data_IF_377205116962
#
_entry.id   IF_377205116962
#
_cell.length_a   1.000
_cell.length_b   1.000
_cell.length_c   1.000
_cell.angle_alpha   90.00
_cell.angle_beta   90.00
_cell.angle_gamma   90.00
#
_symmetry.space_group_name_H-M   'P 1'
#
loop_
_entity.id
_entity.type
_entity.pdbx_description
1 polymer ?
#
# COMPACT_ATOMS: atom_id res chain seq x y z
N UNK A 1 -9.02 -9.75 12.50
CA UNK A 1 -7.30 -9.37 12.45
C UNK A 1 -6.48 -9.95 12.22
N UNK A 2 -5.97 -10.56 12.68
CA UNK A 2 -4.88 -11.66 12.17
C UNK A 2 -4.95 -12.37 10.62
N UNK A 3 -5.91 -12.65 10.17
CA UNK A 3 -6.06 -13.37 9.09
C UNK A 3 -5.63 -12.00 7.58
N UNK A 4 -6.56 -11.57 7.73
CA UNK A 4 -6.60 -10.01 6.74
C UNK A 4 -4.90 -9.33 7.05
N UNK A 5 -4.69 -8.63 8.14
CA UNK A 5 -3.01 -8.36 8.27
C UNK A 5 -1.96 -9.35 7.59
N UNK A 6 -2.14 -10.87 7.88
CA UNK A 6 -1.47 -11.62 6.83
C UNK A 6 -1.17 -11.77 5.40
N UNK A 7 -2.39 -11.83 4.70
CA UNK A 7 -2.62 -11.52 3.80
C UNK A 7 -2.12 -10.26 2.68
N UNK A 8 -2.19 -9.15 3.50
CA UNK A 8 -2.13 -8.13 3.33
C UNK A 8 -0.19 -7.69 3.34
N UNK A 9 0.55 -8.49 4.35
CA UNK A 9 1.91 -8.52 4.41
C UNK A 9 2.71 -9.88 3.38
N UNK A 10 2.00 -10.78 3.37
CA UNK A 10 1.84 -11.70 2.40
C UNK A 10 1.96 -11.28 0.38
N UNK A 11 0.81 -10.49 0.43
CA UNK A 11 0.80 -9.55 -0.95
C UNK A 11 1.75 -8.67 -0.99
N UNK A 12 2.18 -7.59 0.05
CA UNK A 12 3.35 -6.85 -0.13
C UNK A 12 4.77 -7.65 -0.13
N UNK A 13 4.70 -8.63 0.19
CA UNK A 13 6.12 -9.31 0.21
C UNK A 13 5.95 -9.97 -1.28
N UNK A 14 4.96 -10.90 -1.66
CA UNK A 14 4.88 -11.13 -3.17
C UNK A 14 5.18 -9.94 -4.16
N UNK A 15 4.43 -8.90 -3.90
CA UNK A 15 4.88 -7.80 -5.04
C UNK A 15 5.93 -7.06 -4.93
N UNK A 16 6.67 -7.19 -3.65
CA UNK A 16 7.99 -6.62 -3.42
C UNK A 16 8.94 -7.45 -4.24
N UNK A 17 8.65 -8.94 -4.10
CA UNK A 17 9.77 -9.87 -4.99
C UNK A 17 9.47 -9.88 -6.05
N UNK A 18 8.58 -10.05 -6.72
CA UNK A 18 8.19 -9.80 -7.85
C UNK A 18 8.82 -8.22 -8.52
N UNK A 19 8.99 -6.98 -8.33
CA UNK A 19 9.34 -6.05 -8.34
C UNK A 19 11.04 -5.78 -8.35
N UNK A 20 11.19 -7.01 -7.45
CA UNK A 20 12.82 -7.20 -7.08
C UNK A 20 13.39 -7.41 -8.91
N UNK A 21 12.77 -7.98 -9.63
CA UNK A 21 13.17 -8.43 -11.34
C UNK A 21 13.48 -6.79 -11.80
N UNK A 22 12.53 -6.34 -11.38
CA UNK A 22 12.78 -4.89 -12.33
C UNK A 22 13.68 -3.89 -11.90
N UNK A 23 13.72 -4.11 -10.27
CA UNK A 23 15.19 -2.72 -9.64
C UNK A 23 15.78 -3.53 -8.66
N UNK A 24 17.01 -4.02 -9.64
CA UNK A 24 18.09 -5.24 -9.37
C UNK A 24 19.51 -4.00 -8.20
N UNK A 25 19.14 -2.79 -8.46
CA UNK A 25 20.14 -1.81 -7.34
C UNK A 25 20.14 -2.19 -6.40
N UNK A 26 20.86 -2.13 -5.23
CA UNK A 26 21.31 -1.94 -3.68
C UNK A 26 20.02 -0.82 -3.46
N UNK A 27 20.39 0.20 -3.94
CA UNK A 27 19.45 2.03 -3.34
C UNK A 27 18.54 1.03 -3.87
N UNK A 28 17.62 0.44 -4.71
CA UNK A 28 16.53 -0.04 -5.54
C UNK A 28 15.68 -0.87 -4.49
N UNK A 29 16.57 -1.88 -4.00
CA UNK A 29 16.11 -2.56 -3.00
C UNK A 29 15.46 -2.34 -1.96
N UNK A 30 16.85 -0.78 -1.49
CA UNK A 30 16.49 -0.16 -0.04
C UNK A 30 15.13 0.65 -0.61
N UNK A 31 15.06 0.95 -1.57
CA UNK A 31 13.30 1.94 -1.81
C UNK A 31 12.44 0.69 -1.61
N UNK A 32 12.55 -0.56 -1.99
CA UNK A 32 11.41 -1.24 -2.18
C UNK A 32 10.99 -1.70 -0.39
N UNK A 33 11.96 -1.65 -0.02
CA UNK A 33 11.98 -2.29 1.49
C UNK A 33 11.00 -1.32 2.00
N UNK A 34 11.92 0.21 2.19
CA UNK A 34 11.17 1.60 3.10
C UNK A 34 9.61 1.47 2.21
N UNK A 35 9.75 1.13 1.24
CA UNK A 35 8.02 1.46 0.62
C UNK A 35 7.36 0.76 1.33
N UNK A 36 7.70 -1.06 1.16
CA UNK A 36 6.97 -1.98 1.83
C UNK A 36 6.48 -1.68 3.27
N UNK A 37 7.68 -1.64 4.21
CA UNK A 37 7.21 -1.05 5.51
C UNK A 37 6.38 0.25 5.57
N UNK A 38 6.57 1.37 5.18
CA UNK A 38 5.35 2.88 4.82
C UNK A 38 4.07 2.27 4.66
N UNK A 39 3.91 1.14 3.65
CA UNK A 39 2.55 0.79 2.69
C UNK A 39 2.28 0.22 3.63
N UNK A 40 2.76 -0.99 4.64
CA UNK A 40 2.06 -1.53 5.65
C UNK A 40 1.80 -0.88 7.06
N UNK A 41 2.19 0.09 7.11
CA UNK A 41 1.55 0.93 8.27
C UNK A 41 0.58 1.67 7.76
N UNK A 42 0.37 2.64 6.38
CA UNK A 42 -0.89 3.20 5.78
C UNK A 42 -2.18 2.34 5.86
N UNK A 43 -1.99 0.69 5.21
CA UNK A 43 -2.76 -0.37 5.09
C UNK A 43 -3.54 -0.72 6.33
N UNK A 44 -2.57 -0.49 7.80
CA UNK A 44 -3.43 -1.14 8.86
C UNK A 44 -4.33 0.40 9.27
N UNK A 45 -3.67 1.67 9.14
CA UNK A 45 -4.79 2.78 9.33
C UNK A 45 -5.86 2.54 8.07
N UNK A 46 -5.45 2.12 7.11
CA UNK A 46 -6.94 2.45 6.15
C UNK A 46 -7.73 1.24 6.58
N UNK A 47 -7.39 0.29 6.75
CA UNK A 47 -8.59 -0.64 6.91
C UNK A 47 -8.92 -0.47 8.47
N UNK A 48 -8.64 0.30 9.26
CA UNK A 48 -8.91 0.58 10.44
C UNK A 48 -10.11 1.64 10.20
N UNK A 49 -9.47 2.67 9.64
CA UNK A 49 -10.59 3.55 9.13
C UNK A 49 -12.13 3.08 8.40
N UNK A 50 -11.76 1.85 7.65
CA UNK A 50 -12.85 1.60 6.73
C UNK A 50 -13.59 0.68 7.20
N UNK A 51 -13.06 0.01 8.71
CA UNK A 51 -14.19 -0.65 9.63
C UNK A 51 -15.24 0.55 10.07
N UNK A 52 -14.56 1.92 10.14
CA UNK A 52 -15.57 2.48 10.81
C UNK A 52 -16.68 3.07 10.22
N UNK A 53 -16.63 3.05 8.66
CA UNK A 53 -17.33 3.30 7.63
C UNK A 53 -19.14 2.46 7.39
N UNK A 54 -18.51 1.71 8.05
CA UNK A 54 -19.95 0.58 7.98
C UNK A 54 -20.41 0.23 6.56
N UNK A 55 -20.84 -0.78 6.16
CA UNK A 55 -21.32 -1.96 5.24
C UNK A 55 -22.04 -0.83 3.99
N UNK A 56 -22.81 -0.26 4.85
CA UNK A 56 -23.80 1.04 3.85
C UNK A 56 -23.09 1.97 3.16
N UNK A 57 -21.91 1.99 3.28
CA UNK A 57 -21.94 3.35 2.61
C UNK A 57 -20.17 2.40 1.56
N UNK A 58 -20.09 1.40 1.44
CA UNK A 58 -19.01 0.86 0.71
C UNK A 58 -18.68 1.78 -0.34
N UNK A 59 -19.26 1.96 -1.00
CA UNK A 59 -18.95 3.07 -2.21
C UNK A 59 -17.83 4.40 -1.33
N UNK A 60 -18.88 4.63 -0.54
CA UNK A 60 -17.96 5.90 0.23
C UNK A 60 -16.52 5.47 0.87
N UNK A 61 -16.75 4.58 1.47
CA UNK A 61 -15.49 4.08 2.51
C UNK A 61 -14.27 3.87 1.20
N UNK A 62 -14.51 3.01 -0.04
CA UNK A 62 -13.74 2.86 -1.07
C UNK A 62 -13.36 4.03 -1.50
N UNK A 63 -14.01 5.28 -1.71
CA UNK A 63 -13.41 6.46 -2.40
C UNK A 63 -12.85 7.30 -1.53
N UNK A 64 -12.99 7.02 -0.12
CA UNK A 64 -11.99 7.88 1.06
C UNK A 64 -11.11 6.97 0.54
N UNK A 65 -10.76 5.76 1.12
CA UNK A 65 -9.81 4.74 0.65
C UNK A 65 -9.19 5.26 -0.37
N UNK A 66 -9.30 5.76 -1.51
CA UNK A 66 -8.51 6.04 -2.57
C UNK A 66 -8.15 7.28 -2.06
N UNK A 67 -8.98 8.10 -2.01
CA UNK A 67 -8.25 10.05 -1.94
C UNK A 67 -7.03 9.29 -0.59
N UNK A 68 -6.90 8.99 0.16
CA UNK A 68 -6.29 8.83 1.41
C UNK A 68 -4.91 7.75 0.73
N UNK A 69 -5.31 7.10 0.08
CA UNK A 69 -3.74 6.47 -0.66
C UNK A 69 -3.44 7.21 -1.78
N UNK A 70 -4.00 7.84 -2.42
CA UNK A 70 -3.36 9.10 -3.43
C UNK A 70 -2.77 10.10 -2.61
N UNK A 71 -3.70 10.81 -1.57
CA UNK A 71 -2.49 11.74 -0.65
C UNK A 71 -1.41 11.35 -0.22
N UNK A 72 -1.56 10.28 0.43
CA UNK A 72 -0.18 9.68 1.19
C UNK A 72 1.16 8.97 0.06
N UNK A 73 0.58 8.70 -1.42
CA UNK A 73 1.82 8.33 -2.80
C UNK A 73 1.87 9.71 -2.94
N UNK A 74 1.48 11.23 -2.57
CA UNK A 74 1.98 12.19 -3.38
C UNK A 74 3.03 12.29 -1.64
N UNK A 75 2.26 12.59 -0.60
CA UNK A 75 3.64 12.94 0.44
C UNK A 75 4.89 11.94 0.22
N UNK A 76 4.39 11.05 -0.05
CA UNK A 76 5.79 9.82 0.00
C UNK A 76 6.36 10.13 -1.05
N UNK A 77 6.00 10.01 -2.25
CA UNK A 77 6.84 11.22 -3.30
C UNK A 77 7.83 12.73 -3.37
N UNK A 78 6.77 12.97 -2.98
CA UNK A 78 7.71 14.78 -2.82
C UNK A 78 8.20 15.18 -1.65
N UNK A 79 7.70 14.45 -0.38
CA UNK A 79 8.42 14.60 1.12
C UNK A 79 9.53 13.68 1.60
N UNK A 80 9.04 12.25 1.33
CA UNK A 80 9.57 11.16 2.18
C UNK A 80 11.03 10.33 0.94
N UNK A 81 10.91 10.31 -0.49
CA UNK A 81 11.68 9.98 -1.71
C UNK A 81 12.85 10.61 -1.28
N UNK A 82 12.54 12.10 -1.27
CA UNK A 82 13.73 12.88 -1.35
C UNK A 82 14.27 13.21 0.05
N UNK A 83 13.55 13.07 1.00
CA UNK A 83 13.91 13.09 2.41
C UNK A 83 15.23 12.12 2.59
N UNK A 84 14.47 10.59 2.02
CA UNK A 84 15.29 9.29 2.64
C UNK A 84 16.53 9.62 1.15
N UNK A 85 16.52 9.97 0.30
CA UNK A 85 17.81 9.79 -0.81
C UNK A 85 17.46 8.86 -1.72
N UNK A 86 15.55 8.41 -2.15
CA UNK A 86 16.02 7.09 -2.47
C UNK A 86 15.71 7.31 -3.97
N UNK A 87 16.30 6.36 -4.59
CA UNK A 87 15.60 6.50 -6.39
C UNK A 87 13.66 6.62 -6.39
N UNK A 88 13.91 7.85 -6.92
CA UNK A 88 12.40 8.25 -7.03
C UNK A 88 11.28 7.34 -7.64
N UNK A 89 11.72 6.70 -9.13
CA UNK A 89 11.21 5.71 -9.89
C UNK A 89 10.79 4.10 -9.06
N UNK A 90 11.72 4.22 -8.38
CA UNK A 90 11.45 2.40 -7.27
C UNK A 90 11.13 2.95 -6.07
N UNK A 91 11.34 3.60 -5.64
CA UNK A 91 10.23 4.65 -4.45
C UNK A 91 8.47 4.49 -5.03
N UNK A 92 8.44 5.29 -6.20
CA UNK A 92 6.68 5.76 -6.27
C UNK A 92 6.07 4.52 -6.81
N UNK A 93 7.15 3.73 -7.71
CA UNK A 93 6.21 2.61 -8.32
C UNK A 93 5.82 1.47 -7.21
N UNK A 94 6.93 1.06 -6.70
CA UNK A 94 6.82 -0.03 -5.70
C UNK A 94 5.31 0.35 -4.21
N UNK A 95 5.67 1.79 -4.11
CA UNK A 95 4.55 2.02 -2.91
C UNK A 95 3.60 2.42 -3.61
N UNK A 96 3.13 2.87 -4.92
CA UNK A 96 2.09 2.54 -5.75
C UNK A 96 1.52 1.14 -5.74
N UNK A 97 2.28 0.30 -6.21
CA UNK A 97 1.48 -1.37 -6.16
C UNK A 97 1.30 -1.35 -5.11
N UNK A 98 1.90 -1.13 -3.76
CA UNK A 98 1.63 -1.90 -2.33
C UNK A 98 0.57 -1.18 -1.81
N UNK A 99 0.47 -0.27 -2.19
CA UNK A 99 -1.23 1.26 -2.03
C UNK A 99 -2.35 -0.03 -2.69
N UNK A 100 -1.98 -0.16 -3.57
CA UNK A 100 -3.15 0.34 -4.90
C UNK A 100 -3.84 -1.74 -4.77
N UNK A 101 -2.80 -2.56 -4.79
CA UNK A 101 -3.05 -3.66 -4.98
C UNK A 101 -3.48 -4.29 -3.68
N UNK A 102 -3.29 -4.14 -2.21
CA UNK A 102 -3.76 -3.83 -0.91
C UNK A 102 -5.28 -3.53 -0.72
N UNK A 103 -5.66 -2.37 -1.82
CA UNK A 103 -6.94 -1.85 -2.08
C UNK A 103 -7.54 -2.59 -2.48
N UNK A 104 -7.29 -3.07 -3.78
CA UNK A 104 -7.59 -4.55 -4.64
C UNK A 104 -7.89 -5.86 -3.99
N UNK A 105 -7.17 -6.02 -2.92
CA UNK A 105 -7.22 -7.43 -1.75
C UNK A 105 -8.72 -6.79 -1.41
N UNK A 106 -8.42 -5.96 -0.65
CA UNK A 106 -9.64 -5.06 0.95
C UNK A 106 -11.09 -5.40 0.19
N UNK A 107 -10.70 -5.05 -0.98
CA UNK A 107 -12.01 -4.68 -1.70
C UNK A 107 -13.03 -6.06 -2.27
N UNK A 108 -11.72 -6.87 -2.31
CA UNK A 108 -12.05 -8.49 -2.41
C UNK A 108 -12.33 -9.02 -1.23
N UNK A 109 -11.70 -9.09 -0.37
CA UNK A 109 -12.18 -9.54 1.52
C UNK A 109 -13.56 -9.26 1.89
N UNK A 110 -13.79 -7.36 1.42
CA UNK A 110 -14.89 -7.27 1.89
C UNK A 110 -16.37 -8.41 0.69
N UNK A 111 -15.83 -8.03 -0.18
CA UNK A 111 -17.64 -8.28 -1.29
C UNK A 111 -17.16 -10.42 -1.31
N UNK A 112 -16.14 -11.12 -0.51
CA UNK A 112 -16.58 -12.05 -0.26
C UNK A 112 -16.86 -12.63 0.87
N UNK A 113 -16.83 -11.92 1.75
CA UNK A 113 -17.73 -12.11 3.04
C UNK A 113 -18.86 -11.05 3.77
N UNK A 114 -19.22 -10.42 2.51
CA UNK A 114 -20.89 -10.17 2.42
C UNK A 114 -22.13 -11.37 1.68
#
# INVERSE_FOLDING_TARGET
MARSALLLVALIALTGWVLSYAFRTDADRHALLVSGVLATAVQLTAFGINRLVGRQKALVGWGMGAIMRGTVLALYGFIFARLLDLPLTAALVSFAVFLFASMLLESLLLAYES
#
